data_IF_363558962962
#
_entry.id   IF_363558962962
#
_cell.length_a   1.000
_cell.length_b   1.000
_cell.length_c   1.000
_cell.angle_alpha   90.00
_cell.angle_beta   90.00
_cell.angle_gamma   90.00
#
_symmetry.space_group_name_H-M   'P 1'
#
loop_
_entity.id
_entity.type
_entity.pdbx_description
1 polymer ?
#
# COMPACT_ATOMS: atom_id res chain seq x y z
N UNK A 1 -37.55 -14.34 3.00
CA UNK A 1 -36.30 -15.45 2.49
C UNK A 1 -34.89 -13.79 2.84
N UNK A 2 -33.35 -14.17 2.32
CA UNK A 2 -32.59 -13.57 2.34
C UNK A 2 -31.77 -13.69 0.81
N UNK A 3 -32.11 -12.05 0.43
CA UNK A 3 -31.19 -11.86 -1.03
C UNK A 3 -29.67 -12.36 -1.20
N UNK A 4 -30.24 -13.32 -2.46
CA UNK A 4 -28.96 -14.09 -2.91
C UNK A 4 -28.15 -13.12 -3.78
N UNK A 5 -27.10 -13.04 -4.10
CA UNK A 5 -26.01 -12.58 -4.82
C UNK A 5 -25.08 -13.43 -5.60
N UNK A 6 -24.87 -13.72 -6.55
CA UNK A 6 -23.87 -14.87 -7.04
C UNK A 6 -23.26 -13.69 -8.07
N UNK A 7 -21.75 -13.63 -7.80
CA UNK A 7 -20.38 -13.35 -8.35
C UNK A 7 -19.46 -14.42 -8.56
N UNK A 8 -19.37 -14.27 -9.95
CA UNK A 8 -18.16 -15.31 -10.68
C UNK A 8 -16.82 -14.36 -10.47
N UNK A 9 -15.81 -15.17 -10.42
CA UNK A 9 -14.58 -15.19 -10.10
C UNK A 9 -13.61 -15.62 -10.72
N UNK A 10 -12.88 -14.95 -11.39
CA UNK A 10 -11.42 -15.44 -11.77
C UNK A 10 -10.39 -16.00 -11.01
N UNK A 11 -10.02 -16.94 -11.16
CA UNK A 11 -8.78 -17.07 -10.71
C UNK A 11 -7.19 -17.21 -11.42
N UNK A 12 -6.65 -15.95 -11.04
CA UNK A 12 -5.39 -15.85 -10.97
C UNK A 12 -4.16 -17.10 -11.09
N UNK A 13 -4.22 -18.29 -11.63
CA UNK A 13 -3.29 -19.07 -11.40
C UNK A 13 -1.84 -18.71 -11.54
N UNK A 14 -1.31 -18.10 -12.36
CA UNK A 14 -0.28 -17.38 -12.85
C UNK A 14 0.41 -16.25 -11.35
N UNK A 15 -0.59 -16.04 -10.63
CA UNK A 15 -0.39 -15.51 -9.28
C UNK A 15 0.99 -15.43 -8.24
N UNK A 16 1.69 -16.86 -8.61
CA UNK A 16 2.52 -17.08 -7.40
C UNK A 16 2.26 -17.71 -5.94
N UNK A 17 0.86 -17.24 -5.81
CA UNK A 17 0.00 -17.71 -4.75
C UNK A 17 -0.30 -18.79 -4.27
N UNK A 18 -0.46 -19.86 -4.93
CA UNK A 18 -0.70 -20.82 -5.53
C UNK A 18 -2.74 -20.81 -5.37
N UNK A 19 -2.91 -21.91 -5.98
CA UNK A 19 -4.21 -21.90 -6.04
C UNK A 19 -5.41 -21.31 -5.35
N UNK A 20 -5.10 -22.23 -3.79
CA UNK A 20 -5.62 -21.88 -2.90
C UNK A 20 -5.96 -20.28 -2.19
N UNK A 21 -4.61 -19.61 -2.28
CA UNK A 21 -4.31 -18.41 -1.96
C UNK A 21 -4.74 -17.45 -3.10
N UNK A 22 -4.47 -17.61 -4.85
CA UNK A 22 -5.36 -17.05 -5.88
C UNK A 22 -7.02 -17.15 -5.16
N UNK A 23 -7.38 -18.29 -4.95
CA UNK A 23 -8.72 -18.22 -4.88
C UNK A 23 -9.63 -17.40 -3.66
N UNK A 24 -8.49 -17.38 -2.99
CA UNK A 24 -8.80 -16.54 -1.72
C UNK A 24 -8.85 -14.53 -1.92
N UNK A 25 -7.76 -14.58 -2.97
CA UNK A 25 -7.54 -13.36 -3.70
C UNK A 25 -8.53 -12.65 -4.54
N UNK A 26 -9.31 -13.71 -5.04
CA UNK A 26 -10.49 -13.49 -6.20
C UNK A 26 -11.62 -13.48 -5.33
N UNK A 27 -11.84 -14.07 -4.12
CA UNK A 27 -12.77 -13.87 -3.62
C UNK A 27 -12.87 -12.74 -2.54
N UNK A 28 -11.95 -12.21 -1.85
CA UNK A 28 -11.72 -10.61 -1.55
C UNK A 28 -11.48 -10.06 -2.31
N UNK A 29 -11.41 -9.76 -2.99
CA UNK A 29 -11.87 -8.69 -4.60
C UNK A 29 -13.49 -8.53 -4.67
N UNK A 30 -14.15 -9.68 -5.38
CA UNK A 30 -15.50 -9.71 -5.20
C UNK A 30 -16.20 -9.13 -3.66
N UNK A 31 -15.98 -9.52 -2.78
CA UNK A 31 -16.57 -8.46 -1.28
C UNK A 31 -16.10 -7.47 -1.51
N UNK A 32 -15.16 -6.60 -1.55
CA UNK A 32 -14.40 -5.72 -1.64
C UNK A 32 -15.36 -4.73 -3.12
N UNK A 33 -15.42 -5.49 -3.63
CA UNK A 33 -16.49 -4.72 -4.74
C UNK A 33 -17.84 -4.54 -4.52
N UNK A 34 -18.36 -5.77 -3.49
CA UNK A 34 -19.66 -5.55 -3.47
C UNK A 34 -19.95 -4.87 -1.97
N UNK A 35 -18.82 -4.39 -1.41
CA UNK A 35 -19.41 -3.50 -0.15
C UNK A 35 -19.20 -2.10 -0.17
N UNK A 36 -21.00 -1.96 0.21
CA UNK A 36 -20.57 -0.53 0.27
C UNK A 36 -19.93 0.06 1.59
N UNK A 37 -20.10 1.69 1.80
CA UNK A 37 -19.63 2.10 2.65
C UNK A 37 -20.39 1.94 3.76
N UNK A 38 -19.30 1.81 4.96
CA UNK A 38 -20.09 1.94 6.42
C UNK A 38 -20.62 -0.13 6.41
N UNK A 39 -20.92 -0.46 5.69
CA UNK A 39 -21.33 -1.94 5.72
C UNK A 39 -20.25 -3.16 6.32
N UNK A 40 -21.22 -4.17 6.92
CA UNK A 40 -20.54 -5.28 7.25
C UNK A 40 -20.25 -6.66 6.55
N UNK A 41 -19.02 -6.47 5.91
CA UNK A 41 -19.31 -8.15 5.72
C UNK A 41 -19.02 -9.55 6.87
N UNK A 42 -20.04 -10.09 7.33
CA UNK A 42 -19.78 -10.85 8.05
C UNK A 42 -19.41 -12.59 7.45
N UNK A 43 -18.35 -13.08 8.40
CA UNK A 43 -17.94 -14.23 7.94
C UNK A 43 -18.23 -14.92 9.16
N UNK A 44 -18.63 -16.65 8.75
CA UNK A 44 -18.68 -17.48 9.51
C UNK A 44 -17.33 -18.42 9.77
N UNK A 45 -16.17 -17.91 10.29
CA UNK A 45 -14.94 -18.31 10.96
C UNK A 45 -15.49 -18.93 12.38
N UNK A 46 -14.99 -20.31 12.51
CA UNK A 46 -15.09 -20.59 13.70
C UNK A 46 -13.90 -20.82 14.33
N UNK A 47 -14.09 -21.26 15.64
CA UNK A 47 -12.62 -21.55 16.96
C UNK A 47 -11.57 -22.52 16.33
N UNK A 48 -11.87 -23.47 15.49
CA UNK A 48 -11.08 -24.66 15.08
C UNK A 48 -10.26 -23.70 13.97
N UNK A 49 -11.09 -23.03 12.89
CA UNK A 49 -10.46 -22.25 11.61
C UNK A 49 -9.25 -21.24 12.24
N UNK A 50 -9.94 -20.50 13.93
CA UNK A 50 -8.43 -20.15 14.32
C UNK A 50 -7.88 -20.71 14.60
N UNK A 51 -7.66 -22.30 15.64
CA UNK A 51 -6.61 -22.39 15.71
C UNK A 51 -5.51 -22.78 14.74
N UNK A 52 -6.34 -23.64 13.08
CA UNK A 52 -5.69 -23.97 12.08
C UNK A 52 -5.05 -23.14 11.61
N UNK A 53 -5.42 -21.70 11.75
CA UNK A 53 -4.85 -20.29 10.86
C UNK A 53 -3.63 -19.68 11.92
N UNK A 54 -3.68 -20.15 13.66
CA UNK A 54 -2.94 -20.36 14.42
C UNK A 54 -1.50 -20.86 13.93
N UNK A 55 -1.41 -22.07 13.80
CA UNK A 55 -1.07 -23.33 13.83
C UNK A 55 0.18 -22.78 11.83
N UNK A 56 -0.79 -22.24 11.09
CA UNK A 56 0.43 -22.86 9.82
C UNK A 56 0.93 -20.93 9.87
N UNK A 57 0.65 -19.86 10.50
CA UNK A 57 1.25 -18.84 10.80
C UNK A 57 2.38 -18.78 11.81
N UNK A 58 2.43 -20.21 12.80
CA UNK A 58 3.74 -20.45 13.33
C UNK A 58 4.37 -20.94 12.77
N UNK A 59 3.89 -22.05 11.98
CA UNK A 59 4.88 -23.04 11.82
C UNK A 59 5.73 -22.25 10.30
N UNK A 60 4.85 -21.14 9.73
CA UNK A 60 5.35 -20.11 8.59
C UNK A 60 6.70 -19.01 9.57
N UNK A 61 6.90 -19.19 10.71
CA UNK A 61 8.53 -18.77 11.57
C UNK A 61 7.07 -17.09 11.69
N UNK A 62 6.10 -17.12 11.95
CA UNK A 62 5.21 -15.55 12.39
C UNK A 62 5.61 -14.85 13.41
N UNK A 63 6.14 -13.92 14.01
CA UNK A 63 5.60 -13.21 15.12
C UNK A 63 4.41 -12.84 15.71
N UNK A 64 4.33 -12.30 16.39
CA UNK A 64 2.76 -11.88 17.59
C UNK A 64 2.23 -11.54 16.81
N UNK A 65 2.17 -10.49 15.70
CA UNK A 65 1.26 -10.03 14.48
C UNK A 65 0.67 -11.29 13.74
N UNK A 66 1.78 -11.84 13.63
CA UNK A 66 0.95 -13.21 12.53
C UNK A 66 -0.07 -13.76 13.88
N UNK A 67 0.89 -14.42 14.82
CA UNK A 67 0.17 -15.18 16.02
C UNK A 67 -1.18 -14.54 16.24
N UNK A 68 -1.44 -13.82 16.08
CA UNK A 68 -2.66 -12.84 16.63
C UNK A 68 -3.86 -13.12 15.46
N UNK A 69 -3.39 -14.13 14.92
CA UNK A 69 -4.38 -14.56 13.90
C UNK A 69 -5.62 -13.98 13.13
N UNK A 70 -6.38 -14.75 13.15
CA UNK A 70 -8.23 -13.62 13.01
C UNK A 70 -8.58 -12.93 13.59
N UNK A 71 -8.53 -11.96 13.50
CA UNK A 71 -9.53 -10.85 14.73
C UNK A 71 -10.93 -10.97 14.02
N UNK A 72 -11.55 -10.98 15.32
CA UNK A 72 -13.31 -11.10 15.19
C UNK A 72 -13.39 -9.98 14.24
N UNK A 73 -13.28 -8.67 15.25
CA UNK A 73 -14.00 -7.54 14.06
C UNK A 73 -12.08 -6.48 13.89
N UNK A 74 -12.70 -6.30 12.25
CA UNK A 74 -11.41 -5.24 11.97
C UNK A 74 -12.49 -4.43 10.93
N UNK A 75 -11.54 -3.66 10.25
CA UNK A 75 -11.47 -2.02 9.31
C UNK A 75 -11.42 -3.44 7.76
N UNK A 76 -12.26 -2.83 7.07
CA UNK A 76 -12.30 -3.73 5.39
C UNK A 76 -12.58 -3.10 4.92
N UNK A 77 -11.52 -2.37 3.69
CA UNK A 77 -11.94 -1.45 2.63
C UNK A 77 -12.70 -0.46 2.99
N UNK A 78 -13.85 -0.27 2.55
CA UNK A 78 -14.58 0.98 2.37
C UNK A 78 -15.84 0.60 4.28
N UNK A 79 -15.67 -0.55 4.31
CA UNK A 79 -16.69 -0.96 5.76
C UNK A 79 -15.46 -1.95 6.90
N UNK A 80 -16.32 -2.73 7.37
CA UNK A 80 -16.02 -3.67 7.92
C UNK A 80 -15.84 -5.18 8.14
N UNK A 81 -15.49 -6.04 8.92
CA UNK A 81 -15.18 -7.40 8.77
C UNK A 81 -15.45 -7.85 10.18
N UNK A 82 -16.96 -8.99 10.13
CA UNK A 82 -16.88 -9.22 11.57
C UNK A 82 -17.08 -10.71 11.19
N UNK A 83 -16.51 -11.47 12.63
CA UNK A 83 -16.51 -13.00 12.92
C UNK A 83 -17.30 -13.49 13.65
N UNK A 84 -18.52 -13.57 14.15
CA UNK A 84 -19.39 -13.31 15.18
C UNK A 84 -19.08 -15.04 16.08
N UNK A 85 -19.02 -16.04 14.61
CA UNK A 85 -18.94 -17.50 15.17
C UNK A 85 -17.19 -17.88 15.97
N UNK A 86 -16.47 -17.02 16.02
CA UNK A 86 -14.83 -17.20 15.96
C UNK A 86 -14.57 -18.07 17.51
N UNK A 87 -15.47 -17.69 18.57
CA UNK A 87 -15.27 -18.21 19.64
C UNK A 87 -15.99 -19.41 19.74
N UNK A 88 -17.17 -19.86 18.63
CA UNK A 88 -17.63 -21.43 18.72
C UNK A 88 -16.81 -22.63 18.25
N UNK A 89 -17.03 -23.22 18.81
CA UNK A 89 -16.64 -24.75 18.19
C UNK A 89 -17.33 -24.96 16.81
N UNK A 90 -16.71 -26.14 16.24
CA UNK A 90 -17.13 -26.38 15.04
C UNK A 90 -17.91 -27.44 15.45
N UNK A 91 -17.81 -28.36 16.18
CA UNK A 91 -18.84 -29.72 16.74
C UNK A 91 -20.32 -28.36 17.61
N UNK A 92 -19.87 -27.48 18.36
CA UNK A 92 -21.35 -26.67 19.23
C UNK A 92 -22.03 -26.26 17.38
N UNK A 93 -21.58 -25.91 16.33
CA UNK A 93 -21.97 -25.38 14.99
C UNK A 93 -23.16 -26.74 14.75
N UNK A 94 -22.54 -27.86 14.88
CA UNK A 94 -22.44 -29.41 13.84
C UNK A 94 -24.00 -29.67 14.81
N UNK A 95 -23.79 -29.43 16.06
CA UNK A 95 -24.79 -29.53 17.22
C UNK A 95 -26.13 -29.05 16.49
N UNK A 96 -25.98 -27.94 16.72
CA UNK A 96 -26.71 -26.78 16.61
C UNK A 96 -27.68 -26.96 15.18
N UNK A 97 -26.91 -27.35 14.19
CA UNK A 97 -27.44 -27.26 12.74
C UNK A 97 -27.97 -28.50 12.85
N UNK A 98 -27.55 -29.50 12.83
CA UNK A 98 -28.96 -30.93 13.33
C UNK A 98 -30.14 -31.24 14.03
N UNK A 99 -29.97 -29.89 15.29
CA UNK A 99 -31.31 -29.85 16.10
C UNK A 99 -32.37 -28.87 16.03
N UNK A 100 -31.78 -28.27 14.71
CA UNK A 100 -32.77 -27.12 13.66
C UNK A 100 -32.86 -27.80 12.68
N UNK A 101 -32.64 -29.13 12.04
CA UNK A 101 -32.82 -29.99 11.23
C UNK A 101 -32.56 -29.48 10.01
N UNK A 102 -31.36 -28.69 9.88
CA UNK A 102 -30.55 -27.65 8.89
C UNK A 102 -29.93 -28.57 7.67
N UNK A 103 -30.10 -28.77 6.37
CA UNK A 103 -29.16 -28.96 5.57
C UNK A 103 -28.22 -28.12 5.10
N UNK A 104 -27.09 -29.60 4.71
CA UNK A 104 -25.77 -28.68 4.53
C UNK A 104 -24.97 -29.10 2.93
N UNK A 105 -24.21 -29.03 2.08
CA UNK A 105 -23.52 -29.80 0.97
C UNK A 105 -22.20 -29.82 1.93
N UNK A 106 -21.44 -30.87 1.88
CA UNK A 106 -20.38 -31.26 2.40
C UNK A 106 -19.21 -30.94 0.85
N UNK A 107 -18.31 -30.06 0.80
CA UNK A 107 -17.62 -29.89 -0.41
C UNK A 107 -16.12 -31.08 -0.49
N UNK A 108 -16.48 -31.83 -1.19
CA UNK A 108 -14.91 -33.34 -1.54
C UNK A 108 -13.74 -32.51 -1.55
N UNK A 109 -13.51 -30.97 -1.40
CA UNK A 109 -12.06 -30.26 -1.86
C UNK A 109 -11.82 -30.49 -0.32
N UNK A 110 -12.63 -30.42 0.89
CA UNK A 110 -12.63 -30.47 2.08
C UNK A 110 -11.66 -31.94 2.94
N UNK A 111 -11.74 -32.88 1.58
CA UNK A 111 -10.94 -33.80 1.87
C UNK A 111 -9.57 -34.00 1.66
N UNK A 112 -9.32 -33.27 0.32
CA UNK A 112 -7.95 -33.13 0.00
C UNK A 112 -6.76 -32.43 1.27
N UNK A 113 -5.99 -33.62 1.67
CA UNK A 113 -4.67 -33.14 2.39
C UNK A 113 -3.63 -32.70 1.44
N UNK A 114 -3.31 -32.43 0.08
CA UNK A 114 -2.64 -31.55 -0.76
C UNK A 114 -2.80 -30.54 -0.25
N UNK A 115 -3.44 -29.84 0.77
CA UNK A 115 -3.97 -28.19 1.05
C UNK A 115 -3.58 -28.13 2.25
N UNK A 116 -1.99 -27.46 3.06
CA UNK A 116 -1.94 -27.37 4.45
C UNK A 116 -3.25 -27.39 5.31
N UNK A 117 -4.07 -26.50 5.12
CA UNK A 117 -4.92 -26.37 5.88
C UNK A 117 -6.14 -27.49 6.09
N UNK A 118 -6.41 -28.11 4.93
CA UNK A 118 -6.93 -29.66 5.16
C UNK A 118 -6.31 -30.83 5.87
N UNK A 119 -4.85 -30.40 5.48
CA UNK A 119 -3.73 -31.74 6.24
C UNK A 119 -3.94 -31.34 7.34
N UNK A 120 -3.76 -30.08 8.18
CA UNK A 120 -3.85 -29.56 9.92
C UNK A 120 -5.31 -29.70 10.08
N UNK A 121 -6.25 -29.69 9.64
CA UNK A 121 -7.49 -30.61 9.96
C UNK A 121 -8.03 -31.70 10.05
N UNK A 122 -7.23 -32.35 9.18
CA UNK A 122 -8.16 -33.69 9.14
C UNK A 122 -6.97 -34.47 9.74
N UNK A 123 -5.84 -34.53 9.37
CA UNK A 123 -4.34 -35.28 9.96
C UNK A 123 -4.03 -34.86 11.91
N UNK A 124 -3.25 -33.21 11.51
CA UNK A 124 -2.79 -33.07 12.66
C UNK A 124 -3.79 -32.40 14.07
N UNK A 125 -4.84 -31.82 13.74
CA UNK A 125 -5.38 -31.45 14.50
C UNK A 125 -6.75 -32.57 15.48
N UNK A 126 -6.62 -33.47 15.17
CA UNK A 126 -6.99 -35.40 15.46
C UNK A 126 -6.06 -35.51 15.95
N UNK A 127 -5.09 -36.11 15.64
CA UNK A 127 -4.06 -36.29 16.66
C UNK A 127 -3.78 -35.97 17.68
N UNK A 128 -3.47 -34.00 17.47
CA UNK A 128 -3.35 -33.33 18.99
C UNK A 128 -4.36 -33.71 20.07
N UNK A 129 -5.78 -33.65 19.37
CA UNK A 129 -6.97 -33.76 20.19
C UNK A 129 -6.39 -35.08 21.09
N UNK A 130 -6.26 -36.48 20.33
CA UNK A 130 -6.18 -37.48 21.64
C UNK A 130 -5.13 -37.18 22.75
N UNK A 131 -4.36 -36.44 22.68
CA UNK A 131 -2.96 -35.82 23.97
C UNK A 131 -4.04 -34.83 24.70
N UNK A 132 -4.13 -33.82 23.71
CA UNK A 132 -4.63 -32.51 24.10
C UNK A 132 -6.40 -32.16 23.99
N UNK A 133 -7.36 -32.45 24.66
CA UNK A 133 -8.26 -32.78 23.95
C UNK A 133 -8.88 -30.98 23.39
N UNK A 134 -8.47 -30.58 24.52
CA UNK A 134 -8.44 -28.51 23.92
C UNK A 134 -7.42 -28.24 23.61
N UNK A 135 -6.71 -28.72 22.75
CA UNK A 135 -6.00 -28.62 21.80
C UNK A 135 -6.40 -27.17 20.62
N UNK A 136 -7.63 -27.21 20.20
CA UNK A 136 -8.19 -26.03 19.52
C UNK A 136 -8.39 -24.70 20.57
N UNK A 137 -9.11 -25.16 21.07
CA UNK A 137 -9.19 -23.86 22.26
C UNK A 137 -7.98 -22.86 22.94
N UNK A 138 -6.69 -23.73 23.06
CA UNK A 138 -5.61 -23.53 23.42
C UNK A 138 -4.88 -22.69 22.50
N UNK A 139 -4.57 -23.17 21.48
CA UNK A 139 -4.58 -21.97 20.15
C UNK A 139 -4.76 -20.99 19.69
N UNK A 140 -6.59 -21.84 19.78
CA UNK A 140 -7.81 -19.45 20.10
C UNK A 140 -7.12 -18.88 21.21
N UNK A 141 -7.07 -19.43 22.14
CA UNK A 141 -6.78 -18.41 23.28
C UNK A 141 -5.34 -17.96 23.49
N UNK A 142 -4.07 -18.91 22.53
CA UNK A 142 -2.82 -18.27 22.54
C UNK A 142 -2.80 -17.07 21.39
N UNK A 143 -3.82 -17.03 20.22
CA UNK A 143 -4.08 -16.25 19.63
C UNK A 143 -4.64 -15.10 19.45
N UNK A 144 -5.25 -15.04 20.82
CA UNK A 144 -6.17 -13.74 21.56
C UNK A 144 -5.04 -13.35 22.42
N UNK A 145 -4.18 -13.66 22.80
CA UNK A 145 -3.12 -13.45 23.57
C UNK A 145 -2.10 -12.67 22.92
N UNK A 146 -1.85 -13.20 21.93
CA UNK A 146 -1.13 -12.02 20.89
C UNK A 146 -1.67 -11.24 20.24
N UNK A 147 -2.95 -11.17 20.11
CA UNK A 147 -4.12 -10.44 19.71
C UNK A 147 -3.43 -9.06 20.49
N UNK A 148 -3.74 -9.25 21.89
CA UNK A 148 -3.82 -8.41 23.14
C UNK A 148 -2.20 -8.30 23.15
N UNK A 149 -1.53 -8.50 22.99
CA UNK A 149 -0.60 -8.07 23.32
C UNK A 149 0.05 -6.87 21.69
N UNK A 150 -0.70 -7.13 20.77
CA UNK A 150 0.11 -6.54 19.23
C UNK A 150 -1.06 -5.39 19.64
N UNK A 151 -2.50 -4.90 20.42
CA UNK A 151 -3.01 -4.32 20.68
C UNK A 151 -2.24 -2.84 21.69
N UNK A 152 -1.65 -3.14 23.06
CA UNK A 152 -0.71 -2.89 23.24
C UNK A 152 0.24 -2.09 23.11
N UNK A 153 1.04 -2.90 21.73
CA UNK A 153 2.41 -2.36 21.49
C UNK A 153 1.82 -1.24 20.18
N UNK A 154 0.50 -1.63 19.53
CA UNK A 154 -0.12 -0.70 18.43
C UNK A 154 -0.13 1.01 19.02
N UNK A 155 -0.10 1.35 20.17
CA UNK A 155 -0.50 2.50 20.68
C UNK A 155 1.03 3.06 20.93
N UNK A 156 1.63 2.47 21.30
CA UNK A 156 3.14 2.86 21.34
C UNK A 156 3.98 3.31 19.80
N UNK A 157 3.65 2.17 18.61
CA UNK A 157 4.20 1.91 17.74
C UNK A 157 3.18 3.13 16.79
N UNK A 158 2.26 3.68 17.07
CA UNK A 158 1.75 4.90 16.93
C UNK A 158 2.37 6.09 16.84
N UNK A 159 2.80 6.15 18.12
CA UNK A 159 2.80 7.44 18.53
C UNK A 159 4.92 7.11 17.97
N UNK A 160 5.41 6.32 17.85
CA UNK A 160 6.97 6.30 17.21
C UNK A 160 6.65 6.66 15.66
N UNK A 161 5.99 6.11 14.72
CA UNK A 161 5.67 6.31 13.27
C UNK A 161 5.44 7.82 13.36
N UNK A 162 4.39 8.65 14.31
CA UNK A 162 3.87 9.71 14.12
C UNK A 162 5.20 10.47 14.21
N UNK A 163 6.31 10.19 15.43
CA UNK A 163 7.07 11.12 15.11
C UNK A 163 7.99 11.16 13.98
N UNK A 164 8.20 9.76 13.58
CA UNK A 164 8.78 9.40 12.55
C UNK A 164 8.70 9.92 10.68
N UNK A 165 7.26 10.37 10.97
CA UNK A 165 6.37 10.79 9.96
C UNK A 165 6.80 11.86 9.28
N UNK A 166 6.77 12.43 7.67
CA UNK A 166 6.88 13.85 7.57
C UNK A 166 5.68 14.58 6.80
N UNK A 167 5.09 13.21 6.04
CA UNK A 167 4.20 13.27 5.21
C UNK A 167 3.52 11.95 5.17
N UNK A 168 2.40 11.62 4.75
CA UNK A 168 1.58 10.08 4.16
C UNK A 168 2.21 9.05 3.83
N UNK A 169 3.67 9.66 2.56
CA UNK A 169 4.30 8.64 2.12
C UNK A 169 5.65 8.99 2.23
N UNK A 170 6.04 9.77 3.52
CA UNK A 170 7.50 9.73 3.69
C UNK A 170 8.15 9.78 5.27
N UNK A 171 8.80 8.82 5.63
CA UNK A 171 9.32 8.93 7.03
C UNK A 171 10.47 9.63 7.15
N UNK A 172 11.02 9.92 8.17
CA UNK A 172 12.62 10.37 8.49
C UNK A 172 13.28 9.18 8.80
N UNK A 173 14.38 8.83 8.40
CA UNK A 173 14.83 7.93 8.40
C UNK A 173 15.94 7.88 9.56
N UNK A 174 16.08 8.95 10.20
CA UNK A 174 17.12 9.55 11.34
C UNK A 174 16.34 9.19 12.68
N UNK A 175 15.03 9.91 12.68
CA UNK A 175 14.15 9.38 13.44
C UNK A 175 13.54 7.41 13.47
N UNK A 176 14.00 7.19 12.85
CA UNK A 176 13.44 5.74 12.32
C UNK A 176 14.83 5.03 13.09
N UNK A 177 16.24 5.70 12.85
CA UNK A 177 17.42 4.71 13.79
C UNK A 177 17.27 4.82 14.58
N UNK A 178 16.62 5.74 15.43
CA UNK A 178 16.48 6.21 16.52
C UNK A 178 15.49 4.72 17.58
N UNK A 179 14.65 4.80 16.65
CA UNK A 179 13.76 3.35 17.22
C UNK A 179 14.42 2.14 17.27
N UNK A 180 14.16 1.16 18.44
CA UNK A 180 14.69 0.37 18.71
C UNK A 180 14.58 -1.24 17.67
N UNK A 181 15.36 -1.75 17.12
CA UNK A 181 15.06 -2.72 15.71
C UNK A 181 13.72 -3.41 15.62
N UNK A 182 13.32 -4.26 16.44
CA UNK A 182 12.05 -5.02 16.97
C UNK A 182 10.82 -4.20 16.20
N UNK A 183 10.50 -3.05 17.40
CA UNK A 183 9.87 -1.88 17.14
C UNK A 183 9.70 -1.04 15.81
N UNK A 184 10.81 -0.69 15.14
CA UNK A 184 11.04 -0.36 13.82
C UNK A 184 10.35 -0.73 12.61
N UNK A 185 10.55 -1.99 12.74
CA UNK A 185 10.28 -3.06 12.13
C UNK A 185 8.44 -3.39 12.03
N UNK A 186 8.00 -2.88 13.11
CA UNK A 186 6.61 -3.28 13.60
C UNK A 186 5.67 -1.60 12.93
N UNK A 187 6.76 -0.72 12.47
CA UNK A 187 6.19 0.89 12.06
C UNK A 187 6.52 0.34 11.01
N UNK A 188 7.97 0.55 9.91
CA UNK A 188 7.75 0.02 8.58
C UNK A 188 6.07 -0.49 8.32
N UNK A 189 6.26 -1.95 9.02
CA UNK A 189 5.45 -2.32 7.98
C UNK A 189 3.67 -2.01 8.30
N UNK A 190 3.58 -1.09 9.19
CA UNK A 190 2.40 -0.47 9.85
C UNK A 190 2.15 0.80 8.32
N UNK A 191 3.59 1.51 8.43
CA UNK A 191 3.46 2.68 7.22
C UNK A 191 2.93 1.76 5.72
N UNK A 192 3.73 0.86 5.22
CA UNK A 192 3.36 -0.15 4.02
C UNK A 192 1.82 -0.68 3.81
N UNK A 193 1.14 -1.08 5.28
CA UNK A 193 0.23 -1.40 5.44
C UNK A 193 -0.98 0.10 5.27
N UNK A 194 -0.50 0.62 5.81
CA UNK A 194 -1.67 2.32 5.79
C UNK A 194 -1.83 2.83 4.21
N UNK A 195 -0.54 2.74 3.79
CA UNK A 195 -0.30 3.10 2.08
C UNK A 195 -1.11 2.42 1.24
N UNK A 196 -2.05 1.16 1.82
CA UNK A 196 -2.34 0.47 0.64
C UNK A 196 -1.50 -0.41 -0.13
N UNK A 197 0.08 -0.53 0.08
CA UNK A 197 0.83 -0.92 -0.36
C UNK A 197 1.24 -2.76 0.10
N UNK A 198 1.72 -3.29 -1.53
CA UNK A 198 2.13 -4.72 -1.22
C UNK A 198 2.49 -4.92 0.22
N UNK A 199 2.47 -6.10 1.00
CA UNK A 199 2.76 -6.67 2.06
C UNK A 199 4.28 -6.72 1.96
N UNK A 200 5.00 -6.38 2.91
CA UNK A 200 6.78 -6.43 2.81
C UNK A 200 7.37 -7.87 2.80
N UNK A 201 7.75 -8.72 1.65
CA UNK A 201 8.57 -9.76 1.50
C UNK A 201 8.95 -10.34 3.55
N UNK A 202 9.49 -11.09 3.68
CA UNK A 202 10.12 -11.72 4.79
C UNK A 202 11.80 -10.95 5.07
N UNK A 203 12.23 -10.78 3.55
CA UNK A 203 13.38 -9.86 3.99
C UNK A 203 13.45 -8.56 3.64
N UNK A 204 12.27 -8.08 3.35
CA UNK A 204 12.02 -6.19 3.22
C UNK A 204 12.46 -5.49 4.54
N UNK A 205 12.49 -5.84 5.36
CA UNK A 205 12.86 -5.26 6.56
C UNK A 205 14.29 -5.20 6.52
N UNK A 206 14.77 -6.03 6.68
CA UNK A 206 16.10 -6.03 6.77
C UNK A 206 16.80 -5.38 5.84
N UNK A 207 16.05 -5.84 4.28
CA UNK A 207 16.60 -4.74 3.04
C UNK A 207 16.66 -3.44 3.46
N UNK A 208 15.39 -3.21 3.68
CA UNK A 208 15.16 -1.64 4.12
C UNK A 208 16.08 -1.18 5.10
N UNK A 209 16.39 -1.78 6.42
CA UNK A 209 17.23 -1.31 7.20
C UNK A 209 19.15 -1.26 6.55
N UNK A 210 19.07 -2.66 6.18
CA UNK A 210 20.91 -2.64 5.68
C UNK A 210 21.00 -1.18 4.55
N UNK A 211 20.08 -1.46 3.54
CA UNK A 211 20.15 -0.79 2.03
C UNK A 211 19.80 0.48 2.60
N UNK A 212 18.92 0.54 3.09
CA UNK A 212 18.36 1.90 2.82
C UNK A 212 18.36 3.23 4.30
N UNK A 213 18.43 2.47 5.33
CA UNK A 213 18.58 3.08 6.31
C UNK A 213 20.42 3.69 6.81
N UNK A 214 21.56 2.63 6.42
CA UNK A 214 22.59 3.04 6.39
C UNK A 214 22.85 3.36 5.05
N UNK A 215 21.99 4.07 3.99
CA UNK A 215 22.80 4.15 3.40
C UNK A 215 23.91 5.72 3.56
N UNK A 216 24.44 6.02 2.76
CA UNK A 216 24.82 7.34 2.26
C UNK A 216 23.71 8.54 1.75
N UNK A 217 24.25 9.53 2.26
CA UNK A 217 22.90 11.41 2.11
C UNK A 217 23.14 10.96 0.59
N UNK A 218 23.93 11.12 -0.25
CA UNK A 218 24.18 11.26 -1.69
C UNK A 218 23.67 9.44 -2.96
N UNK A 219 23.20 8.08 -1.71
CA UNK A 219 22.81 7.53 -2.30
C UNK A 219 21.71 7.23 -2.75
N UNK A 220 21.10 6.71 -3.85
CA UNK A 220 19.53 7.20 -4.56
C UNK A 220 19.66 5.15 -4.18
N UNK A 221 19.64 5.14 -2.72
CA UNK A 221 19.18 3.45 -2.45
C UNK A 221 17.57 3.16 -2.55
N UNK A 222 17.27 2.01 -3.44
CA UNK A 222 16.23 1.91 -3.28
C UNK A 222 15.87 0.59 -3.16
N UNK A 223 14.29 0.02 -2.62
CA UNK A 223 14.19 -1.31 -2.63
C UNK A 223 12.53 -1.71 -3.03
N UNK A 224 12.36 -2.64 -4.53
CA UNK A 224 11.49 -2.94 -5.22
C UNK A 224 11.20 -4.20 -4.67
N UNK A 225 9.58 -4.57 -4.52
CA UNK A 225 8.88 -5.56 -4.14
C UNK A 225 7.43 -5.37 -5.13
N UNK A 226 6.88 -6.18 -5.33
CA UNK A 226 5.64 -7.03 -6.06
C UNK A 226 4.91 -5.34 -6.45
N UNK A 227 5.60 -4.52 -7.53
CA UNK A 227 5.04 -3.18 -7.78
C UNK A 227 5.24 -1.74 -7.14
N UNK A 228 5.37 -2.14 -5.88
CA UNK A 228 5.85 -0.86 -5.15
C UNK A 228 7.73 -0.60 -4.93
N UNK A 229 7.76 0.45 -3.90
CA UNK A 229 9.33 0.93 -4.01
C UNK A 229 8.95 1.45 -2.27
N UNK A 230 10.28 1.04 -1.65
CA UNK A 230 10.92 2.21 -1.00
C UNK A 230 11.99 2.78 -1.17
N UNK A 231 12.39 4.24 -1.38
CA UNK A 231 13.52 4.75 -1.81
C UNK A 231 14.12 5.58 -0.83
N UNK A 232 15.31 6.16 -0.33
CA UNK A 232 15.77 7.09 -0.04
C UNK A 232 16.67 8.63 -0.27
N UNK A 233 16.36 9.31 0.08
CA UNK A 233 16.91 10.70 0.02
C UNK A 233 17.20 11.55 0.83
N UNK A 234 18.28 11.59 1.09
CA UNK A 234 19.06 12.76 2.33
C UNK A 234 18.62 11.62 3.53
N UNK A 235 17.53 12.51 4.19
CA UNK A 235 17.12 11.38 5.42
C UNK A 235 15.55 11.31 5.57
N UNK A 236 15.21 10.75 4.05
CA UNK A 236 13.71 10.88 4.12
C UNK A 236 13.49 9.76 3.44
N UNK A 237 13.06 8.39 3.50
CA UNK A 237 12.21 7.68 3.41
C UNK A 237 11.18 7.58 2.45
N UNK A 238 10.74 7.35 1.14
CA UNK A 238 9.65 7.48 0.50
C UNK A 238 9.12 5.92 -0.03
N UNK A 239 7.74 5.82 0.41
CA UNK A 239 7.08 5.09 -0.02
C UNK A 239 5.90 5.13 -1.11
N UNK A 240 5.85 4.32 -2.49
CA UNK A 240 4.94 4.76 -3.67
C UNK A 240 5.03 3.09 -3.89
N UNK A 241 3.95 3.18 -5.13
CA UNK A 241 3.78 2.02 -6.19
C UNK A 241 4.56 2.46 -7.11
N UNK A 242 5.18 2.00 -7.84
CA UNK A 242 6.22 1.96 -8.80
C UNK A 242 5.58 2.11 -10.23
N UNK A 243 5.56 3.76 -10.54
CA UNK A 243 4.96 4.28 -11.77
C UNK A 243 6.03 4.78 -12.75
N UNK A 244 5.39 4.23 -14.33
CA UNK A 244 6.34 4.54 -15.25
C UNK A 244 6.97 6.37 -15.29
N UNK A 245 8.00 6.84 -15.59
CA UNK A 245 8.13 8.24 -15.93
C UNK A 245 7.69 8.58 -16.94
N UNK A 246 7.41 9.81 -17.26
CA UNK A 246 7.27 10.39 -18.55
C UNK A 246 8.68 9.57 -19.58
N UNK A 247 7.71 9.12 -20.87
CA UNK A 247 8.25 8.68 -21.85
C UNK A 247 9.26 9.68 -22.33
N UNK A 248 10.62 9.67 -22.89
CA UNK A 248 11.30 11.00 -22.77
C UNK A 248 11.19 11.34 -24.61
N UNK A 249 10.72 10.86 -25.01
CA UNK A 249 10.14 11.34 -26.53
C UNK A 249 9.14 12.24 -26.32
N UNK A 250 8.41 11.79 -25.49
CA UNK A 250 6.75 12.46 -24.86
C UNK A 250 6.94 14.21 -25.09
N UNK A 251 5.97 14.45 -26.41
CA UNK A 251 5.52 15.73 -26.26
C UNK A 251 4.17 16.27 -26.35
N UNK A 252 3.63 17.40 -26.10
CA UNK A 252 2.34 17.72 -26.62
C UNK A 252 2.06 19.40 -26.39
N UNK A 253 1.36 20.08 -27.25
CA UNK A 253 0.92 21.58 -27.43
C UNK A 253 -0.22 21.67 -26.20
N UNK A 254 0.29 22.66 -25.78
CA UNK A 254 -1.16 22.64 -24.45
C UNK A 254 -1.39 24.50 -24.26
N UNK A 255 -2.72 24.81 -24.55
CA UNK A 255 -3.26 26.47 -24.40
C UNK A 255 -3.38 26.60 -22.75
N UNK A 256 -3.78 25.78 -22.17
CA UNK A 256 -3.99 26.04 -20.62
C UNK A 256 -5.37 26.18 -20.61
N UNK A 257 -6.44 25.65 -21.72
CA UNK A 257 -7.99 25.80 -21.87
C UNK A 257 -8.97 24.47 -20.90
N UNK A 258 -7.97 23.74 -20.88
CA UNK A 258 -8.25 22.36 -20.02
C UNK A 258 -7.04 21.80 -19.40
N UNK A 259 -7.28 20.75 -18.20
CA UNK A 259 -6.33 20.16 -17.97
C UNK A 259 -5.84 19.02 -18.93
N UNK A 260 -4.36 19.20 -18.26
CA UNK A 260 -3.35 18.16 -19.68
C UNK A 260 -2.88 17.02 -19.04
N UNK A 261 -3.73 15.66 -19.40
CA UNK A 261 -3.13 14.42 -18.79
C UNK A 261 -1.93 14.29 -19.41
N UNK A 262 -1.41 13.56 -18.59
CA UNK A 262 -0.08 13.47 -18.47
C UNK A 262 0.06 11.67 -18.63
N UNK A 263 1.30 10.95 -19.53
CA UNK A 263 1.06 9.57 -19.72
C UNK A 263 1.55 8.82 -18.11
N UNK A 264 1.68 9.71 -17.14
CA UNK A 264 2.23 9.23 -15.71
C UNK A 264 0.92 9.12 -14.85
N UNK A 265 0.07 9.06 -15.63
CA UNK A 265 -1.44 9.19 -14.73
C UNK A 265 -1.64 10.79 -14.34
N UNK A 266 -0.72 11.50 -14.37
CA UNK A 266 -0.92 12.61 -13.45
C UNK A 266 -1.58 13.76 -14.50
N UNK A 267 -1.72 15.17 -13.78
CA UNK A 267 -1.90 16.35 -14.58
C UNK A 267 -1.45 17.40 -14.37
N UNK A 268 -1.54 18.86 -15.49
CA UNK A 268 -1.24 19.83 -15.08
C UNK A 268 -2.68 20.67 -15.38
N UNK A 269 -2.84 21.74 -14.69
CA UNK A 269 -3.61 22.85 -15.15
C UNK A 269 -3.39 24.48 -15.09
N UNK A 270 -4.15 24.62 -15.61
CA UNK A 270 -3.99 26.63 -15.31
C UNK A 270 -5.15 26.50 -14.64
N UNK A 271 -4.69 27.19 -13.52
CA UNK A 271 -6.23 27.94 -12.82
C UNK A 271 -5.67 29.35 -12.40
N UNK A 272 -7.08 29.94 -12.94
CA UNK A 272 -7.16 31.63 -12.77
C UNK A 272 -7.35 32.76 -13.79
N UNK A 273 -6.94 31.50 -14.93
CA UNK A 273 -6.71 32.34 -16.57
C UNK A 273 -7.53 31.45 -17.12
N UNK A 274 -8.43 31.30 -18.64
CA UNK A 274 -8.96 30.83 -19.35
C UNK A 274 -7.70 29.69 -20.18
N UNK A 275 -7.05 30.76 -20.87
CA UNK A 275 -5.44 29.91 -21.40
C UNK A 275 -4.56 30.72 -21.60
N UNK A 276 -3.19 30.00 -22.11
CA UNK A 276 -1.92 30.71 -22.38
C UNK A 276 -2.08 31.62 -23.90
N UNK A 277 -1.44 32.76 -23.96
CA UNK A 277 -1.24 33.39 -25.04
C UNK A 277 -0.96 32.64 -26.46
N UNK A 278 -0.47 31.73 -26.28
CA UNK A 278 -0.52 30.76 -27.33
C UNK A 278 0.12 29.43 -26.57
N UNK A 279 -0.11 28.23 -27.51
CA UNK A 279 0.18 26.98 -27.02
C UNK A 279 1.60 26.71 -26.38
N UNK A 280 1.65 26.42 -25.29
CA UNK A 280 3.22 26.03 -25.23
C UNK A 280 3.23 24.50 -25.09
N UNK A 281 4.77 23.75 -25.26
CA UNK A 281 4.86 22.74 -25.57
C UNK A 281 5.35 21.84 -23.77
N UNK A 282 4.36 21.30 -23.84
CA UNK A 282 4.02 20.60 -22.46
C UNK A 282 5.64 19.09 -22.91
N UNK A 283 6.80 19.00 -22.35
CA UNK A 283 7.33 17.88 -22.76
C UNK A 283 7.75 17.09 -21.36
N UNK A 284 8.63 15.87 -21.79
CA UNK A 284 9.21 15.23 -20.59
C UNK A 284 10.84 16.09 -20.23
N UNK A 285 11.69 15.86 -19.59
CA UNK A 285 12.98 15.71 -19.10
C UNK A 285 13.76 14.85 -20.26
N UNK A 286 15.06 15.84 -20.60
CA UNK A 286 15.93 14.90 -21.47
C UNK A 286 17.63 15.14 -21.33
N UNK A 287 17.22 16.05 -19.97
CA UNK A 287 18.95 16.53 -19.29
C UNK A 287 19.20 17.71 -20.12
N UNK A 288 20.05 18.12 -19.30
CA UNK A 288 20.84 19.87 -20.41
C UNK A 288 19.89 20.97 -19.94
N UNK A 289 18.54 20.67 -19.22
CA UNK A 289 17.67 21.70 -19.55
C UNK A 289 18.17 23.03 -18.53
N UNK A 290 18.08 24.23 -18.94
CA UNK A 290 18.21 25.35 -18.32
C UNK A 290 17.06 26.70 -18.11
N UNK A 291 16.59 27.23 -16.88
CA UNK A 291 15.83 27.51 -16.61
C UNK A 291 16.20 29.17 -16.28
N UNK A 292 15.73 30.81 -16.79
CA UNK A 292 16.11 31.63 -16.25
C UNK A 292 14.88 31.60 -14.74
N UNK A 293 15.53 31.90 -13.75
CA UNK A 293 14.61 31.96 -12.35
C UNK A 293 14.24 33.45 -12.39
N UNK A 294 13.04 34.34 -11.62
CA UNK A 294 12.52 35.53 -11.06
C UNK A 294 13.75 35.64 -10.41
N UNK A 295 14.15 37.05 -10.69
CA UNK A 295 15.59 37.72 -10.03
C UNK A 295 17.38 36.97 -10.25
N UNK A 296 16.81 36.55 -11.44
CA UNK A 296 17.91 36.19 -11.57
C UNK A 296 18.19 36.34 -13.36
N UNK A 297 19.48 37.21 -13.91
CA UNK A 297 20.29 37.23 -15.01
C UNK A 297 20.30 36.42 -15.81
N UNK A 298 20.68 35.19 -15.18
CA UNK A 298 21.55 34.16 -15.89
C UNK A 298 20.42 33.05 -16.24
N UNK A 299 20.35 32.07 -16.81
CA UNK A 299 20.28 30.74 -17.28
C UNK A 299 20.92 29.78 -15.97
N UNK A 300 19.98 29.07 -15.02
CA UNK A 300 20.80 27.94 -14.14
C UNK A 300 20.49 26.56 -14.56
N UNK A 301 21.15 25.60 -14.83
CA UNK A 301 21.05 24.83 -15.07
C UNK A 301 19.39 23.98 -14.23
N UNK A 302 18.22 23.36 -14.77
CA UNK A 302 17.36 22.90 -14.00
C UNK A 302 17.63 21.53 -12.98
N UNK A 303 18.71 21.01 -13.40
CA UNK A 303 18.81 19.75 -12.44
C UNK A 303 19.53 19.82 -10.65
N UNK A 304 20.58 21.53 -10.80
CA UNK A 304 20.74 22.54 -9.98
C UNK A 304 19.87 22.97 -9.56
N UNK A 305 19.04 23.59 -10.00
CA UNK A 305 17.48 24.14 -9.45
C UNK A 305 17.01 23.34 -8.43
N UNK A 306 16.15 21.97 -9.37
CA UNK A 306 15.20 21.02 -8.43
C UNK A 306 15.89 20.14 -7.62
N UNK A 307 17.62 20.39 -7.15
CA UNK A 307 18.47 19.79 -6.33
C UNK A 307 18.50 20.98 -4.97
N UNK A 308 18.48 22.46 -5.57
CA UNK A 308 18.85 23.43 -4.42
C UNK A 308 17.31 23.11 -4.10
N UNK A 309 16.28 23.44 -4.49
CA UNK A 309 14.65 23.32 -4.38
C UNK A 309 14.04 22.40 -3.12
N UNK A 310 15.34 21.33 -3.68
CA UNK A 310 14.50 20.05 -2.38
C UNK A 310 13.31 19.24 -3.42
N UNK A 311 13.69 19.18 -4.48
CA UNK A 311 12.74 18.29 -5.37
C UNK A 311 12.88 16.86 -5.09
N UNK A 312 12.52 15.90 -4.71
CA UNK A 312 12.62 14.51 -4.35
C UNK A 312 12.95 14.04 -5.79
N UNK A 313 13.37 12.99 -5.82
CA UNK A 313 14.48 11.65 -7.45
C UNK A 313 12.88 11.37 -7.91
N UNK A 314 11.92 11.23 -7.01
CA UNK A 314 10.44 10.48 -7.17
C UNK A 314 9.42 11.70 -8.19
N UNK A 315 9.41 12.66 -7.84
CA UNK A 315 8.98 13.68 -8.42
C UNK A 315 9.28 14.04 -9.79
N UNK A 316 10.93 14.20 -9.64
CA UNK A 316 11.59 14.72 -10.90
C UNK A 316 11.15 13.89 -11.99
N UNK A 317 11.02 12.51 -11.99
CA UNK A 317 10.90 11.70 -12.74
C UNK A 317 10.06 11.94 -13.54
N UNK A 318 9.09 12.63 -13.28
CA UNK A 318 7.45 12.77 -13.83
C UNK A 318 6.99 13.91 -13.78
N UNK A 319 8.33 15.01 -13.37
CA UNK A 319 7.71 16.11 -13.49
C UNK A 319 7.91 17.06 -14.89
N UNK A 320 6.20 17.54 -15.56
CA UNK A 320 6.35 17.86 -16.92
C UNK A 320 6.85 19.43 -16.72
N UNK A 321 7.97 19.44 -17.79
CA UNK A 321 8.35 20.66 -18.57
C UNK A 321 7.05 21.54 -19.56
N UNK A 322 7.05 23.00 -19.38
CA UNK A 322 6.73 23.65 -20.55
C UNK A 322 7.44 24.80 -21.30
N UNK A 323 7.67 24.85 -22.38
CA UNK A 323 8.58 25.62 -22.66
C UNK A 323 7.91 26.35 -24.21
N UNK A 324 8.55 27.56 -24.50
CA UNK A 324 8.11 28.08 -25.57
C UNK A 324 8.96 28.21 -26.71
N UNK A 325 8.51 27.21 -28.27
CA UNK A 325 10.52 27.24 -28.50
C UNK A 325 11.88 26.49 -27.73
N UNK A 326 12.66 27.25 -27.19
CA UNK A 326 13.59 26.39 -26.86
C UNK A 326 13.58 26.99 -25.46
N UNK A 327 12.94 28.05 -24.93
CA UNK A 327 12.75 28.72 -23.62
C UNK A 327 12.34 27.89 -22.72
N UNK A 328 13.12 27.60 -21.54
CA UNK A 328 12.27 26.57 -20.60
C UNK A 328 11.34 27.55 -19.70
N UNK A 329 10.22 27.89 -19.59
CA UNK A 329 9.07 28.50 -18.24
C UNK A 329 8.35 27.77 -17.82
N UNK A 330 8.67 26.24 -17.54
CA UNK A 330 8.40 25.66 -16.50
C UNK A 330 8.87 24.14 -15.88
N UNK A 331 8.96 23.90 -14.72
CA UNK A 331 8.83 22.79 -14.52
C UNK A 331 7.99 21.85 -12.93
N UNK A 332 6.97 21.32 -13.74
CA UNK A 332 6.00 21.62 -13.00
C UNK A 332 5.49 23.02 -12.52
N UNK A 333 4.61 22.86 -10.89
CA UNK A 333 4.06 24.14 -10.72
C UNK A 333 5.33 24.72 -9.84
N UNK A 334 5.91 24.06 -9.59
CA UNK A 334 6.60 24.49 -8.35
C UNK A 334 8.11 25.50 -8.86
N UNK A 335 8.47 25.42 -10.13
CA UNK A 335 9.51 26.11 -11.58
C UNK A 335 9.23 26.96 -11.76
N UNK A 336 9.44 28.08 -12.00
CA UNK A 336 8.75 29.07 -12.93
C UNK A 336 10.05 29.95 -13.51
N UNK A 337 9.99 30.15 -14.90
CA UNK A 337 10.76 31.46 -15.47
C UNK A 337 10.17 32.38 -14.94
N UNK A 338 11.49 33.61 -14.91
CA UNK A 338 11.26 34.79 -14.52
C UNK A 338 9.88 35.77 -15.86
N UNK A 339 9.71 34.69 -16.61
CA UNK A 339 8.58 35.06 -18.22
C UNK A 339 7.20 34.62 -17.63
N UNK A 340 7.32 33.43 -17.38
CA UNK A 340 6.17 33.32 -17.06
C UNK A 340 5.22 33.35 -15.43
N UNK A 341 6.57 33.13 -14.58
CA UNK A 341 5.87 34.18 -13.58
C UNK A 341 5.13 35.57 -13.83
N UNK A 342 5.70 36.32 -14.10
CA UNK A 342 5.17 37.60 -14.22
C UNK A 342 3.96 37.59 -14.89
N UNK A 343 3.85 36.69 -16.70
CA UNK A 343 2.68 36.35 -16.91
C UNK A 343 1.80 35.96 -15.88
N UNK A 344 1.79 34.59 -15.34
CA UNK A 344 0.67 34.53 -14.00
C UNK A 344 0.04 35.15 -13.28
N UNK A 345 0.97 36.33 -12.42
CA UNK A 345 1.31 37.02 -11.57
C UNK A 345 -0.02 37.79 -11.98
N UNK A 346 0.45 38.73 -13.46
CA UNK A 346 -0.47 39.50 -13.66
C UNK A 346 -2.05 39.45 -14.17
N UNK A 347 -2.32 37.51 -14.49
CA UNK A 347 -3.75 37.29 -14.34
C UNK A 347 -4.33 36.41 -13.13
N UNK A 348 -3.85 36.88 -12.01
CA UNK A 348 -4.02 36.04 -10.80
C UNK A 348 -4.39 34.55 -11.06
N UNK A 349 -3.22 34.34 -11.96
CA UNK A 349 -3.03 32.59 -12.52
C UNK A 349 -1.90 31.99 -11.76
N UNK A 350 -2.29 30.53 -11.98
CA UNK A 350 -0.91 29.76 -11.37
C UNK A 350 -1.04 28.60 -12.22
N UNK A 351 -0.11 27.69 -12.20
CA UNK A 351 -0.01 26.31 -12.41
C UNK A 351 -0.28 25.24 -11.50
N UNK A 352 -1.18 24.26 -11.82
CA UNK A 352 -1.18 23.32 -10.50
C UNK A 352 -0.98 21.85 -11.44
N UNK A 353 0.38 21.67 -10.12
CA UNK A 353 0.26 19.76 -11.28
C UNK A 353 -0.03 18.90 -10.18
N UNK A 354 -1.45 18.23 -10.62
CA UNK A 354 -1.61 17.91 -9.39
C UNK A 354 -0.98 16.13 -9.90
N UNK A 355 0.02 16.06 -8.97
CA UNK A 355 0.91 14.53 -9.34
C UNK A 355 -0.14 13.40 -8.09
N UNK A 356 -0.76 12.75 -9.13
CA UNK A 356 -1.38 10.91 -8.37
C UNK A 356 -0.38 11.19 -7.26
N UNK A 357 -0.95 10.60 -6.23
CA UNK A 357 -0.43 9.66 -5.06
C UNK A 357 0.19 8.22 -5.09
#
# INVERSE_FOLDING_TARGET
GIALQVAHVEVDRASGLGIEGAARAARHRAFAQGLGEGEILVLAHHRDDQAETFLLRALRGSGVDGLAAMRPWRAYQRGWLWRPLLGIARADLHEHAVAHGLHWIEDPGNADIGFDRNFLRNEVMPLLRQRWPHAADSFARSATLSAQACDLLDLEDASAFLHAMRDERTLDADALKAIPHPRRARVLRRWIEGLGLPPLPGNGIARIEAELLHAGHDAEARFDWAGARVQRWRHLLHAQAIRPPLPADWSQYWDGSRALALPSGDSLELLGAERFDAPLRAHARRGGERIRLPDRTHRHALKQVLQDRGIPPWQRARLPLLSDGEELLAAGDAILSARLDAWLRARGARLHWNALA
#
